data_IF_435153132795
#
_entry.id   IF_435153132795
#
_cell.length_a   1.000
_cell.length_b   1.000
_cell.length_c   1.000
_cell.angle_alpha   90.00
_cell.angle_beta   90.00
_cell.angle_gamma   90.00
#
_symmetry.space_group_name_H-M   'P 1'
#
loop_
_entity.id
_entity.type
_entity.pdbx_description
1 polymer ?
#
# COMPACT_ATOMS: atom_id res chain seq x y z
N UNK A 1 50.84 2.39 -24.76
CA UNK A 1 51.21 1.51 -23.67
C UNK A 1 50.16 0.62 -23.80
N UNK A 2 50.87 -0.50 -24.47
CA UNK A 2 49.66 -1.90 -24.73
C UNK A 2 50.38 -2.78 -23.77
N UNK A 3 49.85 -4.39 -23.15
CA UNK A 3 49.14 -4.82 -23.98
C UNK A 3 47.97 -5.65 -23.23
N UNK A 4 46.74 -6.33 -23.95
CA UNK A 4 46.33 -7.02 -23.41
C UNK A 4 47.06 -8.57 -23.61
N UNK A 5 46.30 -9.63 -22.95
CA UNK A 5 46.85 -10.99 -23.34
C UNK A 5 45.86 -11.64 -23.90
N UNK A 6 46.40 -12.83 -25.23
CA UNK A 6 45.74 -13.56 -25.35
C UNK A 6 46.38 -14.98 -25.55
N UNK A 7 45.40 -15.98 -25.39
CA UNK A 7 46.41 -17.49 -25.54
C UNK A 7 45.76 -18.39 -25.37
N UNK A 8 45.27 -18.73 -26.72
CA UNK A 8 45.73 -20.16 -27.38
C UNK A 8 45.09 -21.72 -27.05
N UNK A 9 44.67 -22.28 -27.83
CA UNK A 9 44.41 -23.59 -27.69
C UNK A 9 45.87 -24.56 -28.36
N UNK A 10 45.98 -25.46 -28.31
CA UNK A 10 46.34 -26.39 -29.20
C UNK A 10 45.50 -28.13 -29.21
N UNK A 11 44.96 -28.26 -30.54
CA UNK A 11 44.49 -29.79 -30.83
C UNK A 11 45.10 -30.45 -31.14
N UNK A 12 45.49 -31.73 -30.72
CA UNK A 12 46.26 -32.87 -32.30
C UNK A 12 45.30 -34.40 -32.33
N UNK A 13 45.63 -34.76 -33.83
CA UNK A 13 45.58 -35.70 -34.23
C UNK A 13 45.40 -37.22 -33.07
N UNK A 14 44.71 -38.09 -33.52
CA UNK A 14 44.23 -39.09 -34.73
C UNK A 14 44.88 -40.11 -35.14
N UNK A 15 44.53 -42.07 -34.75
CA UNK A 15 45.01 -42.81 -35.56
C UNK A 15 44.34 -44.12 -35.10
N UNK A 16 43.61 -44.62 -36.29
CA UNK A 16 43.90 -45.73 -36.91
C UNK A 16 43.80 -46.81 -35.52
N UNK A 17 42.85 -48.22 -35.19
CA UNK A 17 42.93 -49.53 -36.29
C UNK A 17 43.33 -50.73 -35.64
N UNK A 18 42.87 -51.57 -34.95
CA UNK A 18 42.72 -52.93 -34.78
C UNK A 18 43.93 -53.83 -34.09
N UNK A 19 43.74 -54.78 -33.74
CA UNK A 19 42.90 -56.08 -34.01
C UNK A 19 42.64 -57.17 -32.54
N UNK A 20 41.49 -57.79 -32.83
CA UNK A 20 41.05 -58.96 -32.49
C UNK A 20 42.07 -59.89 -31.18
N UNK A 21 41.59 -59.92 -29.94
CA UNK A 21 42.30 -61.66 -29.86
C UNK A 21 41.01 -62.26 -28.88
N UNK A 22 40.43 -63.42 -29.31
CA UNK A 22 39.51 -64.15 -28.78
C UNK A 22 40.37 -64.96 -27.66
N UNK A 23 39.81 -65.76 -26.62
CA UNK A 23 40.50 -66.95 -25.60
C UNK A 23 39.10 -67.38 -25.06
N UNK A 24 38.77 -68.71 -25.86
CA UNK A 24 37.96 -69.41 -25.62
C UNK A 24 38.08 -70.17 -24.34
N UNK A 25 37.64 -70.11 -23.55
CA UNK A 25 38.02 -71.05 -22.20
C UNK A 25 36.47 -70.73 -20.93
N UNK A 26 35.32 -71.35 -20.97
CA UNK A 26 34.42 -71.87 -20.21
C UNK A 26 34.74 -72.44 -18.77
N UNK A 27 34.38 -71.80 -17.70
CA UNK A 27 33.68 -73.08 -16.56
C UNK A 27 31.98 -72.76 -16.93
N UNK A 28 31.85 -73.72 -16.61
CA UNK A 28 30.40 -74.33 -16.38
C UNK A 28 29.43 -73.50 -15.15
N UNK A 29 28.71 -72.47 -15.43
CA UNK A 29 28.23 -71.64 -14.19
C UNK A 29 26.93 -72.44 -14.40
N UNK A 30 26.83 -73.34 -13.82
CA UNK A 30 25.04 -73.72 -13.66
C UNK A 30 23.69 -72.68 -13.44
N UNK A 31 23.43 -72.64 -14.14
CA UNK A 31 21.97 -71.31 -14.51
C UNK A 31 20.87 -71.25 -13.53
N UNK A 32 21.19 -72.34 -12.59
CA UNK A 32 19.47 -73.07 -11.30
C UNK A 32 20.20 -72.30 -10.54
N UNK A 33 20.94 -71.25 -9.51
CA UNK A 33 20.95 -70.89 -8.42
C UNK A 33 21.07 -69.25 -8.19
N UNK A 34 20.57 -68.96 -9.43
CA UNK A 34 20.66 -67.03 -9.08
C UNK A 34 19.21 -66.24 -9.43
N UNK A 35 18.08 -67.05 -9.10
CA UNK A 35 17.03 -66.69 -9.18
C UNK A 35 16.21 -66.38 -7.62
N UNK A 36 17.11 -66.58 -6.27
CA UNK A 36 16.17 -66.71 -4.95
C UNK A 36 17.35 -65.82 -3.93
N UNK A 37 18.28 -65.08 -4.34
CA UNK A 37 19.15 -63.98 -3.92
C UNK A 37 18.82 -62.72 -4.39
N UNK A 38 18.37 -62.14 -4.18
CA UNK A 38 18.07 -60.85 -3.00
C UNK A 38 16.65 -59.92 -3.45
N UNK A 39 15.54 -60.84 -3.76
CA UNK A 39 14.37 -59.75 -3.58
C UNK A 39 14.23 -58.48 -3.02
N UNK A 40 15.07 -59.03 -1.99
CA UNK A 40 14.83 -58.26 -0.20
C UNK A 40 15.75 -56.94 -0.47
N UNK A 41 16.77 -56.84 -0.45
CA UNK A 41 17.70 -56.11 -1.30
C UNK A 41 17.55 -55.35 -2.04
N UNK A 42 16.37 -55.42 -3.61
CA UNK A 42 16.36 -55.12 -4.32
C UNK A 42 14.93 -54.38 -4.00
N UNK A 43 14.10 -54.62 -3.57
CA UNK A 43 13.40 -53.82 -2.80
C UNK A 43 13.44 -53.07 -1.68
N UNK A 44 14.70 -53.19 -0.75
CA UNK A 44 15.22 -52.14 0.01
C UNK A 44 15.62 -51.10 -0.28
N UNK A 45 16.57 -51.33 -1.52
CA UNK A 45 17.51 -50.28 -2.74
C UNK A 45 16.16 -49.19 -3.06
N UNK A 46 15.40 -49.74 -3.68
CA UNK A 46 14.40 -48.95 -4.56
C UNK A 46 13.56 -48.46 -3.57
N UNK A 47 13.20 -49.11 -2.28
CA UNK A 47 12.21 -47.84 -1.11
C UNK A 47 13.54 -47.11 -0.88
N UNK A 48 14.39 -47.14 -0.71
CA UNK A 48 15.38 -46.02 -0.11
C UNK A 48 15.57 -44.76 -1.20
N UNK A 49 15.26 -45.53 -2.28
CA UNK A 49 16.11 -44.61 -3.92
C UNK A 49 14.54 -43.59 -3.80
N UNK A 50 13.55 -44.30 -3.52
CA UNK A 50 11.80 -43.70 -3.48
C UNK A 50 12.23 -42.77 -2.55
N UNK A 51 12.14 -42.71 -1.08
CA UNK A 51 12.44 -42.53 -0.10
C UNK A 51 13.66 -40.96 0.03
N UNK A 52 14.24 -41.13 -0.51
CA UNK A 52 15.77 -40.36 -1.08
C UNK A 52 14.63 -39.05 -2.06
N UNK A 53 14.27 -39.20 -3.33
CA UNK A 53 13.86 -38.86 -4.01
C UNK A 53 12.90 -37.97 -3.35
N UNK A 54 11.67 -38.20 -2.90
CA UNK A 54 10.39 -37.68 -2.28
C UNK A 54 10.80 -36.97 -1.11
N UNK A 55 12.49 -37.06 -0.90
CA UNK A 55 12.96 -35.92 0.81
C UNK A 55 13.32 -35.10 -0.27
N UNK A 56 14.05 -35.15 -1.19
CA UNK A 56 14.75 -34.21 -2.24
C UNK A 56 14.07 -33.39 -2.73
N UNK A 57 13.01 -34.02 -3.15
CA UNK A 57 12.17 -33.34 -4.24
C UNK A 57 10.86 -32.18 -2.90
N UNK A 58 10.48 -32.99 -2.35
CA UNK A 58 9.82 -32.09 -1.02
C UNK A 58 10.59 -30.55 -0.42
N UNK A 59 12.14 -30.92 0.00
CA UNK A 59 13.24 -30.26 0.45
C UNK A 59 13.17 -29.10 -0.95
N UNK A 60 13.06 -29.09 -2.39
CA UNK A 60 13.34 -28.44 -3.16
C UNK A 60 11.84 -27.32 -3.73
N UNK A 61 10.51 -28.17 -3.50
CA UNK A 61 9.31 -27.82 -3.15
C UNK A 61 9.46 -26.76 -2.39
N UNK A 62 9.97 -26.49 -1.56
CA UNK A 62 9.16 -25.71 -0.20
C UNK A 62 9.79 -24.37 -0.58
N UNK A 63 11.17 -23.91 -0.68
CA UNK A 63 10.94 -22.69 -1.41
C UNK A 63 10.16 -22.03 -2.47
N UNK A 64 9.93 -22.81 -2.93
CA UNK A 64 8.90 -22.29 -4.70
C UNK A 64 7.92 -22.04 -3.81
N UNK A 65 7.04 -22.93 -2.91
CA UNK A 65 5.88 -22.55 -2.36
C UNK A 65 5.48 -21.14 -1.38
N UNK A 66 6.55 -21.05 -0.84
CA UNK A 66 6.81 -20.06 0.11
C UNK A 66 7.05 -18.59 -0.59
N UNK A 67 8.00 -18.47 -1.60
CA UNK A 67 8.34 -17.75 -2.59
C UNK A 67 7.22 -16.79 -3.44
N UNK A 68 6.58 -18.19 -3.91
CA UNK A 68 5.01 -17.71 -4.69
C UNK A 68 4.30 -17.20 -3.87
N UNK A 69 3.73 -17.79 -2.48
CA UNK A 69 2.65 -17.21 -1.54
C UNK A 69 2.92 -15.89 -1.09
N UNK A 70 4.43 -15.41 -1.05
CA UNK A 70 4.56 -14.35 -0.10
C UNK A 70 4.79 -13.21 -1.59
N UNK A 71 5.07 -13.70 -2.45
CA UNK A 71 5.21 -12.66 -3.37
C UNK A 71 3.62 -12.26 -4.22
N UNK A 72 2.27 -13.72 -3.72
CA UNK A 72 1.22 -13.12 -4.14
C UNK A 72 0.59 -12.36 -2.64
N UNK A 73 0.95 -12.44 -1.86
CA UNK A 73 0.90 -11.67 -0.61
C UNK A 73 1.26 -10.28 -0.68
N UNK A 74 2.52 -10.24 -1.00
CA UNK A 74 3.05 -9.12 -1.70
C UNK A 74 2.37 -7.77 -2.67
N UNK A 75 1.69 -9.18 -3.64
CA UNK A 75 1.28 -8.10 -4.80
C UNK A 75 -0.26 -8.06 -4.12
N UNK A 76 -0.89 -8.58 -3.45
CA UNK A 76 -2.10 -7.86 -2.75
C UNK A 76 -2.09 -7.01 -1.91
N UNK A 77 -0.97 -7.21 -0.76
CA UNK A 77 -1.01 -5.71 -0.10
C UNK A 77 -0.73 -4.59 -0.69
N UNK A 78 0.06 -4.58 -1.74
CA UNK A 78 0.21 -3.83 -2.68
C UNK A 78 -0.65 -3.18 -4.08
N UNK A 79 -1.44 -4.02 -4.23
CA UNK A 79 -2.84 -3.76 -4.67
C UNK A 79 -3.92 -3.42 -3.98
N UNK A 80 -4.19 -3.45 -2.43
CA UNK A 80 -5.20 -3.33 -1.42
C UNK A 80 -4.49 -1.60 -1.02
N UNK A 81 -3.43 -1.56 -1.00
CA UNK A 81 -2.71 -0.23 -0.75
C UNK A 81 -3.22 1.15 -1.82
N UNK A 82 -2.72 0.87 -3.26
CA UNK A 82 -3.02 1.39 -4.07
C UNK A 82 -4.82 1.57 -4.07
N UNK A 83 -5.57 0.53 -4.61
CA UNK A 83 -7.05 0.82 -4.17
C UNK A 83 -7.11 1.44 -2.96
N UNK A 84 -6.75 1.25 -1.66
CA UNK A 84 -6.93 2.75 -0.75
C UNK A 84 -6.78 3.62 -0.38
N UNK A 85 -5.48 4.20 -1.58
CA UNK A 85 -4.95 5.50 -1.80
C UNK A 85 -5.91 6.38 -2.77
N UNK A 86 -6.32 5.31 -3.82
CA UNK A 86 -7.27 6.38 -5.00
C UNK A 86 -8.91 6.27 -4.38
N UNK A 87 -8.94 5.77 -3.52
CA UNK A 87 -10.61 5.65 -3.02
C UNK A 87 -10.78 6.84 -1.95
N UNK A 88 -11.62 7.71 -2.57
CA UNK A 88 -12.40 8.82 -1.74
C UNK A 88 -13.17 8.75 -0.42
N UNK A 89 -12.66 9.04 0.74
CA UNK A 89 -12.86 8.70 2.20
C UNK A 89 -13.05 9.95 2.61
N UNK A 90 -14.32 9.77 3.82
CA UNK A 90 -14.36 10.88 4.89
C UNK A 90 -13.25 11.15 5.64
N UNK A 91 -13.01 11.98 6.35
CA UNK A 91 -12.23 11.94 7.68
C UNK A 91 -13.06 12.78 9.01
N UNK A 92 -12.50 11.59 10.08
CA UNK A 92 -13.70 11.41 11.49
C UNK A 92 -12.71 12.11 12.28
N UNK A 93 -13.48 12.67 13.41
CA UNK A 93 -12.47 13.27 14.46
C UNK A 93 -12.57 12.00 15.71
N UNK A 94 -11.36 11.65 16.32
CA UNK A 94 -11.82 11.07 17.17
C UNK A 94 -10.65 11.78 18.61
N UNK A 95 -11.24 11.61 19.89
CA UNK A 95 -10.71 12.37 20.57
C UNK A 95 -9.88 11.17 21.80
N UNK A 96 -8.45 11.28 21.58
CA UNK A 96 -7.36 10.10 21.99
C UNK A 96 -7.76 10.14 24.14
N UNK A 97 -8.23 11.37 24.34
CA UNK A 97 -8.93 10.95 25.86
C UNK A 97 -10.71 11.43 25.63
N UNK A 98 -11.41 10.78 26.60
CA UNK A 98 -12.23 11.24 26.49
C UNK A 98 -12.91 12.13 27.66
N UNK A 99 -13.05 13.27 27.37
CA UNK A 99 -13.16 14.69 28.04
C UNK A 99 -14.92 15.54 27.98
N UNK A 100 -15.53 16.56 28.25
CA UNK A 100 -16.67 17.01 28.15
C UNK A 100 -16.64 17.48 26.93
N UNK A 101 -16.03 17.31 26.09
CA UNK A 101 -15.46 17.65 24.18
C UNK A 101 -16.30 16.47 23.59
N UNK A 102 -16.03 14.75 24.07
CA UNK A 102 -16.33 13.68 23.41
C UNK A 102 -17.62 13.74 22.79
N UNK A 103 -18.75 14.27 23.50
CA UNK A 103 -20.31 14.21 22.47
C UNK A 103 -20.23 14.99 21.02
N UNK A 104 -19.43 15.60 21.39
CA UNK A 104 -18.83 16.96 20.09
C UNK A 104 -18.28 16.25 18.89
N UNK A 105 -17.57 16.04 19.62
CA UNK A 105 -16.16 15.64 18.69
C UNK A 105 -15.65 14.53 17.92
N UNK A 106 -16.42 13.06 19.01
CA UNK A 106 -16.03 11.93 18.26
C UNK A 106 -17.23 11.23 17.33
N UNK A 107 -16.62 10.68 16.07
CA UNK A 107 -17.53 10.72 15.34
C UNK A 107 -17.80 11.74 14.12
N UNK A 108 -17.47 13.05 14.74
CA UNK A 108 -17.77 14.39 14.28
C UNK A 108 -17.21 13.86 12.01
N UNK A 109 -17.44 14.35 11.33
CA UNK A 109 -16.54 14.57 9.71
C UNK A 109 -16.32 15.84 10.25
N UNK A 110 -14.86 15.91 9.38
CA UNK A 110 -14.31 17.03 8.74
C UNK A 110 -15.03 17.57 7.78
N UNK A 111 -15.50 19.10 7.84
CA UNK A 111 -15.88 19.64 7.22
C UNK A 111 -14.97 20.75 6.05
N UNK A 112 -15.14 21.44 5.00
CA UNK A 112 -14.78 22.20 4.17
C UNK A 112 -15.06 23.45 3.73
N UNK A 113 -16.15 23.85 4.59
CA UNK A 113 -16.75 25.33 4.48
C UNK A 113 -15.69 26.17 5.15
N UNK A 114 -16.00 27.36 4.11
CA UNK A 114 -14.35 28.88 4.36
C UNK A 114 -13.39 28.10 5.24
N UNK A 115 -13.02 26.82 4.44
CA UNK A 115 -11.39 26.19 5.40
C UNK A 115 -11.62 25.58 6.37
N UNK A 116 -12.68 25.65 7.14
CA UNK A 116 -13.24 25.38 8.59
C UNK A 116 -14.44 24.10 8.92
N UNK A 117 -14.15 23.64 10.19
CA UNK A 117 -14.98 23.05 11.29
C UNK A 117 -15.22 21.12 11.24
N UNK A 118 -15.28 20.85 12.54
CA UNK A 118 -15.67 19.40 12.88
C UNK A 118 -16.88 19.48 13.45
N UNK A 119 -17.97 19.69 13.22
CA UNK A 119 -19.34 19.75 14.05
C UNK A 119 -20.34 19.41 12.99
N UNK A 120 -21.59 18.61 13.59
CA UNK A 120 -22.21 17.97 13.20
C UNK A 120 -23.57 18.89 13.26
N UNK A 121 -24.19 19.76 13.44
CA UNK A 121 -24.85 20.62 14.48
C UNK A 121 -25.06 21.50 13.00
N UNK A 122 -24.94 21.69 11.50
CA UNK A 122 -25.26 21.76 10.50
C UNK A 122 -26.20 21.38 9.79
N UNK A 123 -26.71 22.06 8.92
CA UNK A 123 -27.50 21.62 7.46
C UNK A 123 -27.14 21.41 6.79
N UNK A 124 -27.46 19.28 6.15
CA UNK A 124 -26.73 18.99 5.65
C UNK A 124 -26.66 19.80 4.18
N UNK A 125 -27.41 20.49 3.87
CA UNK A 125 -27.21 20.81 2.82
C UNK A 125 -26.38 22.02 1.73
N UNK A 126 -25.80 22.48 3.10
CA UNK A 126 -24.93 23.76 2.56
C UNK A 126 -23.39 23.48 3.33
N UNK A 127 -23.08 21.90 3.25
CA UNK A 127 -21.49 21.49 4.07
C UNK A 127 -20.97 20.83 2.81
N UNK A 128 -20.54 20.80 2.69
CA UNK A 128 -19.05 19.50 1.66
C UNK A 128 -18.63 18.82 3.18
N UNK A 129 -18.77 17.85 3.34
CA UNK A 129 -17.78 16.47 3.72
C UNK A 129 -16.45 16.72 3.15
N UNK A 130 -15.67 16.54 3.61
CA UNK A 130 -14.35 15.71 3.42
C UNK A 130 -13.86 15.01 2.51
N UNK A 131 -13.78 14.93 1.12
CA UNK A 131 -13.74 13.56 0.82
C UNK A 131 -12.64 13.73 0.23
N UNK A 132 -11.45 13.13 -0.12
CA UNK A 132 -10.14 12.75 0.21
C UNK A 132 -9.40 11.76 -0.33
N UNK A 133 -8.48 11.60 -0.69
CA UNK A 133 -7.57 10.62 -1.49
C UNK A 133 -6.20 11.10 -1.63
N UNK A 134 -5.59 9.72 -2.03
CA UNK A 134 -3.89 10.09 -2.15
C UNK A 134 -3.34 10.12 -3.39
N UNK A 135 -2.60 11.19 -3.60
CA UNK A 135 -2.07 11.63 -4.92
C UNK A 135 -0.58 11.86 -4.72
N UNK A 136 0.38 10.85 -6.00
CA UNK A 136 1.97 11.22 -5.64
C UNK A 136 1.96 12.92 -5.65
N UNK A 137 2.56 13.41 -4.87
CA UNK A 137 2.85 14.81 -5.19
C UNK A 137 4.06 15.34 -5.67
N UNK A 138 3.75 15.82 -7.11
CA UNK A 138 5.10 16.14 -8.29
C UNK A 138 6.33 16.68 -8.22
N UNK A 139 6.30 17.35 -7.05
CA UNK A 139 7.62 18.34 -7.22
C UNK A 139 8.72 17.72 -5.56
N UNK A 140 7.33 16.87 -4.56
CA UNK A 140 7.87 16.77 -3.34
C UNK A 140 7.95 14.89 -3.37
N UNK A 141 7.43 14.45 -4.13
CA UNK A 141 7.29 12.85 -4.02
C UNK A 141 8.95 12.34 -3.95
N UNK A 142 9.90 12.46 -4.87
CA UNK A 142 10.94 12.02 -5.03
C UNK A 142 11.51 12.33 -3.44
N UNK A 143 11.91 13.66 -3.13
CA UNK A 143 12.47 14.38 -1.99
C UNK A 143 12.05 13.39 -0.43
N UNK A 144 10.56 12.96 -0.46
CA UNK A 144 10.26 12.32 0.67
C UNK A 144 10.88 10.55 0.71
N UNK A 145 10.78 10.19 -0.77
CA UNK A 145 11.08 8.61 -0.81
C UNK A 145 12.38 8.53 -0.37
N UNK A 146 13.31 9.53 -0.68
CA UNK A 146 14.80 9.28 -0.47
C UNK A 146 14.87 10.24 1.00
N UNK A 147 14.61 10.89 1.55
CA UNK A 147 14.35 10.96 2.60
C UNK A 147 14.15 9.47 3.65
N UNK A 148 13.15 8.56 3.33
CA UNK A 148 13.03 7.88 4.23
C UNK A 148 11.61 7.50 4.42
N UNK A 149 11.03 9.13 4.23
CA UNK A 149 9.21 9.27 4.44
C UNK A 149 8.38 7.87 3.96
N UNK A 150 7.05 7.63 4.26
CA UNK A 150 5.98 6.97 3.35
C UNK A 150 5.02 7.86 3.09
N UNK A 151 4.20 7.70 2.13
CA UNK A 151 3.20 8.87 2.50
C UNK A 151 3.28 9.90 0.81
N UNK A 152 2.06 10.31 0.43
CA UNK A 152 1.99 11.36 -0.85
C UNK A 152 1.24 12.38 -0.33
N UNK A 153 0.77 13.32 -1.62
CA UNK A 153 -0.13 14.31 -1.25
C UNK A 153 -1.56 13.86 -0.67
N UNK A 154 -2.41 14.46 -0.35
CA UNK A 154 -3.74 14.52 0.26
C UNK A 154 -4.30 15.48 -0.15
N UNK A 155 -5.49 15.13 -0.94
CA UNK A 155 -6.11 15.97 -1.66
C UNK A 155 -7.48 16.00 -1.76
N UNK A 156 -8.65 16.49 -1.98
CA UNK A 156 -9.90 16.55 -1.37
C UNK A 156 -10.78 17.36 -2.36
N UNK A 157 -12.31 17.25 -2.78
CA UNK A 157 -13.33 18.14 -3.40
C UNK A 157 -13.51 18.66 -2.52
N UNK A 158 -13.97 19.84 -3.01
CA UNK A 158 -14.54 20.94 -2.08
C UNK A 158 -15.87 21.89 -2.94
N UNK A 159 -16.76 20.66 -3.93
CA UNK A 159 -17.96 21.42 -4.66
C UNK A 159 -18.04 20.08 -5.72
N UNK A 160 -19.80 20.17 -5.88
CA UNK A 160 -20.28 18.81 -6.07
C UNK A 160 -19.62 18.96 -7.84
N UNK A 161 -18.59 19.57 -8.03
CA UNK A 161 -18.11 19.22 -9.69
C UNK A 161 -17.18 18.81 -9.02
N UNK A 162 -16.44 18.65 -8.30
CA UNK A 162 -15.36 18.04 -7.59
C UNK A 162 -13.89 18.50 -8.05
N UNK A 163 -13.78 19.60 -7.97
CA UNK A 163 -12.63 20.21 -7.88
C UNK A 163 -11.39 20.02 -7.09
N UNK A 164 -10.54 19.57 -7.43
CA UNK A 164 -9.04 18.69 -6.62
C UNK A 164 -8.62 20.01 -6.44
N UNK A 165 -8.21 20.05 -4.66
CA UNK A 165 -7.17 20.75 -3.85
C UNK A 165 -7.04 20.02 -3.37
N UNK A 166 -5.84 20.62 -3.23
CA UNK A 166 -4.22 19.92 -2.17
C UNK A 166 -4.07 20.32 -0.87
N UNK A 167 -4.29 19.31 -0.19
CA UNK A 167 -4.50 19.46 1.28
C UNK A 167 -2.81 19.98 1.94
N UNK A 168 -3.20 20.76 2.59
CA UNK A 168 -1.80 21.24 3.39
C UNK A 168 -2.09 22.12 4.77
N UNK A 169 -0.71 22.03 5.73
CA UNK A 169 -0.65 22.85 6.64
C UNK A 169 0.14 24.13 6.33
N UNK A 170 -0.43 24.90 6.65
CA UNK A 170 -0.10 26.54 6.42
C UNK A 170 1.20 26.53 6.91
N UNK A 171 2.38 27.03 6.53
CA UNK A 171 3.67 27.36 7.25
C UNK A 171 3.94 28.71 8.28
N UNK A 172 2.92 29.57 8.15
CA UNK A 172 2.58 30.70 9.04
C UNK A 172 1.85 30.28 9.78
N UNK A 173 0.49 29.89 9.98
CA UNK A 173 -0.80 29.55 10.75
C UNK A 173 -0.67 28.27 11.69
N UNK A 174 0.16 27.35 10.85
CA UNK A 174 -0.25 25.98 11.06
C UNK A 174 -1.78 25.63 11.26
N UNK A 175 -2.30 25.99 10.11
CA UNK A 175 -3.80 25.73 10.36
C UNK A 175 -3.96 24.49 8.93
N UNK A 176 -4.31 23.56 9.24
CA UNK A 176 -4.67 22.68 8.19
C UNK A 176 -6.10 23.06 7.39
N UNK A 177 -5.17 23.72 5.33
CA UNK A 177 -5.86 24.29 4.86
C UNK A 177 -5.82 23.77 3.15
N UNK A 178 -7.06 23.75 2.45
CA UNK A 178 -6.68 23.27 1.14
C UNK A 178 -6.94 24.75 0.47
N UNK A 179 -6.35 24.31 -0.82
CA UNK A 179 -6.59 25.23 -2.12
C UNK A 179 -5.73 24.46 -3.55
N UNK A 180 -5.44 25.07 -4.62
CA UNK A 180 -4.63 24.74 -5.94
C UNK A 180 -3.38 24.53 -5.60
N UNK A 181 -3.11 23.86 -6.39
CA UNK A 181 -1.60 23.43 -6.08
C UNK A 181 -0.78 24.57 -6.24
N UNK A 182 -0.31 25.99 -6.68
CA UNK A 182 -0.26 26.85 -6.91
C UNK A 182 0.12 27.43 -5.33
N UNK A 183 -1.27 27.51 -4.66
CA UNK A 183 -0.90 28.13 -3.40
C UNK A 183 -0.09 26.93 -2.21
N UNK A 184 -0.54 25.62 -2.42
CA UNK A 184 -0.51 24.63 -1.97
C UNK A 184 1.65 24.48 -1.64
N UNK A 185 1.79 24.80 -3.16
CA UNK A 185 3.35 24.62 -3.07
C UNK A 185 4.49 25.63 -1.96
N UNK A 186 3.86 26.68 -1.72
CA UNK A 186 4.40 27.80 -0.65
C UNK A 186 4.27 26.91 1.10
N UNK A 187 3.25 25.84 1.19
CA UNK A 187 3.51 25.49 2.19
C UNK A 187 3.86 23.99 2.82
N UNK A 188 3.27 23.31 3.45
CA UNK A 188 3.76 22.29 4.05
C UNK A 188 2.32 21.17 3.26
N UNK A 189 2.88 20.45 2.45
CA UNK A 189 1.98 19.77 1.46
C UNK A 189 1.82 18.18 1.99
N UNK A 190 2.85 17.69 2.52
CA UNK A 190 2.91 16.24 3.17
C UNK A 190 4.54 15.95 3.67
N UNK A 191 4.66 14.71 3.76
CA UNK A 191 4.03 13.66 3.15
C UNK A 191 3.07 13.25 3.87
N UNK A 192 1.64 13.07 3.43
CA UNK A 192 0.43 12.43 4.22
C UNK A 192 0.26 10.80 4.25
N UNK A 193 0.17 10.59 5.53
CA UNK A 193 0.10 8.90 5.08
C UNK A 193 -1.30 9.00 6.34
N UNK A 194 -1.16 7.39 6.70
CA UNK A 194 -2.32 6.85 7.58
C UNK A 194 -1.77 5.83 8.11
N UNK A 195 -2.03 5.58 9.52
CA UNK A 195 -1.59 4.18 10.24
C UNK A 195 -2.25 2.94 9.40
N UNK A 196 -1.83 1.81 9.70
CA UNK A 196 -2.03 0.58 8.53
C UNK A 196 -3.33 -0.08 9.33
N UNK A 197 -3.38 -0.18 10.75
CA UNK A 197 -3.95 -0.75 11.30
C UNK A 197 -5.76 0.34 11.33
N UNK A 198 -5.81 0.94 12.23
CA UNK A 198 -6.89 2.08 12.22
C UNK A 198 -7.16 3.26 11.53
N UNK A 199 -6.08 3.11 10.81
CA UNK A 199 -6.63 4.56 9.44
C UNK A 199 -6.12 5.38 10.32
N UNK A 200 -5.67 6.02 11.24
CA UNK A 200 -5.00 7.72 11.57
C UNK A 200 -4.21 8.53 10.28
N UNK A 201 -4.73 9.49 10.43
CA UNK A 201 -4.24 9.98 9.47
C UNK A 201 -2.73 10.74 10.31
N UNK A 202 -1.74 10.46 9.36
CA UNK A 202 -0.37 11.12 9.84
C UNK A 202 0.11 11.86 8.71
N UNK A 203 0.80 13.42 9.28
CA UNK A 203 1.55 14.11 8.49
C UNK A 203 2.97 14.28 8.91
N UNK A 204 3.61 14.10 7.72
CA UNK A 204 5.32 13.93 8.20
C UNK A 204 5.41 13.00 9.48
N UNK A 205 4.27 11.42 8.71
CA UNK A 205 4.87 9.98 9.48
C UNK A 205 4.75 10.33 11.52
N UNK A 206 3.68 11.23 11.77
CA UNK A 206 3.15 11.20 12.91
C UNK A 206 1.75 11.88 13.36
N UNK A 207 1.11 11.94 14.61
CA UNK A 207 -0.11 11.89 14.89
C UNK A 207 -0.42 13.58 15.42
N UNK A 208 -0.43 14.51 14.71
CA UNK A 208 -0.13 15.80 15.72
C UNK A 208 -1.17 16.67 15.85
N UNK A 209 -2.49 16.33 15.58
CA UNK A 209 -3.68 17.40 15.08
C UNK A 209 -4.07 18.20 16.25
N UNK A 210 -4.13 18.94 16.46
CA UNK A 210 -5.38 19.84 17.20
C UNK A 210 -6.32 20.72 16.61
N UNK A 211 -7.60 20.67 17.44
CA UNK A 211 -8.59 21.47 17.40
C UNK A 211 -8.99 22.62 18.05
N UNK A 212 -8.65 23.87 17.15
CA UNK A 212 -8.82 25.16 17.95
C UNK A 212 -9.98 25.89 17.55
N UNK A 213 -10.81 26.43 19.04
CA UNK A 213 -11.46 27.45 18.56
C UNK A 213 -11.52 28.72 18.38
N UNK A 214 -11.30 28.84 16.88
CA UNK A 214 -11.83 30.35 16.71
C UNK A 214 -12.55 31.39 17.26
N UNK A 215 -13.87 30.95 16.96
CA UNK A 215 -15.01 31.61 17.01
C UNK A 215 -15.79 31.12 18.58
N UNK A 216 -16.04 31.25 19.65
CA UNK A 216 -16.78 30.76 20.74
C UNK A 216 -18.03 31.52 20.39
N UNK A 217 -19.05 32.61 20.06
CA UNK A 217 -20.22 32.71 19.53
C UNK A 217 -20.26 31.81 18.52
N UNK A 218 -19.72 31.59 17.43
CA UNK A 218 -20.36 30.83 16.54
C UNK A 218 -20.19 29.16 16.32
N UNK A 219 -18.97 28.70 17.38
CA UNK A 219 -18.47 27.80 18.15
C UNK A 219 -17.81 26.96 16.75
N UNK A 220 -16.81 27.97 16.26
CA UNK A 220 -16.16 27.78 15.34
C UNK A 220 -14.85 27.17 15.25
N UNK A 221 -14.81 26.08 15.25
CA UNK A 221 -13.31 25.16 15.25
C UNK A 221 -12.43 24.97 14.17
N UNK A 222 -11.30 25.39 14.16
CA UNK A 222 -10.05 25.00 12.72
C UNK A 222 -9.90 24.20 13.40
N UNK A 223 -8.95 23.16 12.25
CA UNK A 223 -7.95 22.03 12.85
C UNK A 223 -6.94 23.05 12.18
N UNK A 224 -5.63 22.58 13.01
CA UNK A 224 -4.20 22.88 13.46
C UNK A 224 -3.27 21.37 13.30
N UNK A 225 -2.19 21.60 12.93
CA UNK A 225 -0.99 20.43 12.86
C UNK A 225 0.16 21.84 13.66
N UNK A 226 0.87 20.37 14.76
CA UNK A 226 1.55 21.31 15.74
C UNK A 226 3.14 20.45 15.08
N UNK A 227 3.76 21.30 13.94
CA UNK A 227 5.07 20.95 13.66
C UNK A 227 6.14 20.92 14.33
N UNK A 228 6.33 21.55 15.30
CA UNK A 228 7.38 21.75 16.34
C UNK A 228 7.28 20.66 17.55
N UNK A 229 5.93 20.18 17.99
CA UNK A 229 5.45 19.35 18.97
C UNK A 229 5.33 20.02 20.21
N UNK A 230 5.13 21.29 20.09
CA UNK A 230 4.36 22.24 21.34
C UNK A 230 3.37 22.34 22.04
N UNK A 231 2.44 21.86 21.11
CA UNK A 231 1.20 22.17 21.58
C UNK A 231 0.15 23.37 21.29
N UNK A 232 1.20 24.08 20.08
CA UNK A 232 0.58 25.63 19.19
C UNK A 232 1.03 26.52 20.36
N UNK A 233 1.75 26.17 21.37
CA UNK A 233 2.19 27.23 22.63
C UNK A 233 3.39 28.33 22.33
N UNK A 234 4.16 27.92 21.64
CA UNK A 234 6.09 28.74 21.20
C UNK A 234 5.63 30.13 20.12
N UNK A 235 4.55 30.00 19.49
CA UNK A 235 4.81 31.00 18.59
C UNK A 235 3.62 31.96 19.10
N UNK A 236 4.22 33.13 18.46
CA UNK A 236 2.59 33.92 18.71
C UNK A 236 0.90 33.90 17.93
N UNK A 237 1.08 32.37 17.25
CA UNK A 237 0.12 32.29 16.01
C UNK A 237 -1.58 32.65 16.78
N UNK A 238 -1.24 31.57 17.79
CA UNK A 238 -2.71 31.57 18.57
C UNK A 238 -2.32 31.64 19.94
N UNK A 239 -1.98 31.15 20.90
CA UNK A 239 -1.84 31.77 22.08
C UNK A 239 -1.22 33.23 22.43
N UNK A 240 -0.78 34.13 21.84
CA UNK A 240 -0.55 35.12 22.08
C UNK A 240 -1.13 36.33 21.04
N UNK A 241 -2.53 35.88 20.37
CA UNK A 241 -3.20 36.41 19.09
C UNK A 241 -4.07 37.25 20.12
N UNK A 242 -3.70 37.53 21.82
CA UNK A 242 -4.53 38.30 22.48
C UNK A 242 -4.34 39.68 22.33
N UNK A 243 -4.70 40.46 21.31
CA UNK A 243 -4.89 41.68 21.42
C UNK A 243 -6.71 42.08 21.68
N UNK A 244 -7.45 40.91 22.58
CA UNK A 244 -8.71 40.96 22.86
C UNK A 244 -8.64 40.27 24.49
N UNK A 245 -7.43 39.66 24.41
CA UNK A 245 -7.62 39.01 25.68
C UNK A 245 -8.24 37.84 25.78
N UNK A 246 -8.95 37.37 24.81
CA UNK A 246 -9.67 36.08 24.46
C UNK A 246 -8.50 34.48 24.36
N UNK A 247 -8.36 33.98 25.10
CA UNK A 247 -7.49 32.60 24.94
C UNK A 247 -8.40 31.51 24.24
N UNK A 248 -7.85 31.22 22.93
CA UNK A 248 -8.47 30.37 22.32
C UNK A 248 -8.75 28.91 22.95
N UNK A 249 -9.42 28.07 22.97
CA UNK A 249 -9.72 26.60 23.56
C UNK A 249 -9.49 25.52 22.12
N UNK A 250 -8.10 24.85 22.51
CA UNK A 250 -7.50 23.97 22.08
C UNK A 250 -7.88 22.35 22.50
N UNK A 251 -7.92 21.72 21.57
CA UNK A 251 -7.99 20.00 21.42
C UNK A 251 -6.73 19.07 21.07
N UNK A 252 -6.29 18.35 21.82
CA UNK A 252 -5.67 17.21 20.57
C UNK A 252 -6.79 16.06 19.64
N UNK A 253 -6.08 15.98 18.85
CA UNK A 253 -7.40 15.18 18.04
C UNK A 253 -6.67 14.28 17.67
N UNK A 254 -7.39 13.08 17.05
CA UNK A 254 -7.23 12.20 15.88
C UNK A 254 -8.24 12.16 14.87
N UNK A 255 -7.18 11.73 13.55
CA UNK A 255 -8.33 12.00 12.31
C UNK A 255 -8.08 10.37 12.10
N UNK A 256 -9.13 9.65 11.49
CA UNK A 256 -9.78 8.73 11.39
C UNK A 256 -10.12 9.01 9.96
N UNK A 257 -9.63 8.35 8.99
CA UNK A 257 -10.00 7.90 7.44
C UNK A 257 -11.21 6.88 7.96
N UNK A 258 -12.41 7.28 7.45
CA UNK A 258 -13.51 6.33 6.91
C UNK A 258 -14.22 6.43 5.76
N UNK A 259 -14.32 5.25 5.52
CA UNK A 259 -15.23 4.62 4.22
C UNK A 259 -16.47 5.62 4.10
N UNK A 260 -16.71 6.08 3.00
CA UNK A 260 -18.27 6.70 2.59
C UNK A 260 -19.25 6.19 2.77
N UNK A 261 -20.62 6.16 3.50
CA UNK A 261 -21.82 5.40 3.41
C UNK A 261 -21.98 5.14 2.00
N UNK A 262 -22.52 4.09 1.36
CA UNK A 262 -22.70 3.74 0.17
C UNK A 262 -24.27 3.69 0.02
N UNK A 263 -24.94 4.86 -0.80
CA UNK A 263 -25.77 5.17 -0.62
C UNK A 263 -26.56 3.75 -1.77
N UNK A 264 -28.12 3.41 -2.07
CA UNK A 264 -28.34 2.02 -2.41
C UNK A 264 -28.06 2.78 -3.87
N UNK A 265 -28.46 3.79 -4.48
CA UNK A 265 -28.02 3.71 -6.38
C UNK A 265 -26.95 3.71 -6.61
N UNK A 266 -25.81 3.86 -5.55
CA UNK A 266 -24.17 3.34 -5.82
C UNK A 266 -24.38 2.18 -6.03
N UNK A 267 -24.36 1.41 -5.23
CA UNK A 267 -24.56 0.46 -5.16
C UNK A 267 -25.20 -0.46 -6.54
N UNK A 268 -26.70 -0.32 -6.81
CA UNK A 268 -27.10 -0.44 -8.25
C UNK A 268 -25.51 -0.27 -9.23
N UNK A 269 -25.76 1.44 -9.31
CA UNK A 269 -24.31 1.58 -10.47
C UNK A 269 -23.43 0.61 -10.80
N UNK A 270 -22.68 0.36 -9.31
CA UNK A 270 -21.47 -0.18 -9.87
C UNK A 270 -22.05 -1.76 -9.79
N UNK A 271 -22.96 -2.59 -9.25
CA UNK A 271 -23.93 -3.51 -9.71
C UNK A 271 -23.63 -3.79 -11.31
N UNK A 272 -24.37 -2.85 -12.02
CA UNK A 272 -24.52 -2.78 -13.37
C UNK A 272 -23.17 -2.80 -14.14
N UNK A 273 -22.24 -2.07 -13.71
CA UNK A 273 -20.94 -2.02 -14.05
C UNK A 273 -20.25 -3.19 -13.89
N UNK A 274 -20.19 -4.23 -12.93
CA UNK A 274 -19.89 -5.44 -13.10
C UNK A 274 -20.34 -6.27 -13.93
N UNK A 275 -21.51 -6.50 -14.08
CA UNK A 275 -22.47 -6.84 -15.09
C UNK A 275 -21.31 -6.55 -16.31
N UNK A 276 -21.65 -5.50 -16.81
CA UNK A 276 -20.78 -5.08 -18.54
C UNK A 276 -19.75 -5.64 -18.51
N UNK A 277 -18.84 -5.54 -17.36
CA UNK A 277 -17.29 -5.97 -17.54
C UNK A 277 -17.25 -7.51 -17.65
N UNK A 278 -17.75 -7.99 -16.45
CA UNK A 278 -18.72 -9.75 -17.08
C UNK A 278 -18.64 -10.20 -18.83
N UNK A 279 -19.37 -9.39 -19.11
CA UNK A 279 -20.10 -9.71 -20.48
C UNK A 279 -18.71 -9.12 -21.58
N UNK A 280 -17.41 -8.08 -21.09
CA UNK A 280 -16.93 -7.51 -21.92
C UNK A 280 -16.08 -8.85 -21.60
N UNK A 281 -15.21 -9.33 -20.45
CA UNK A 281 -14.94 -10.36 -20.01
C UNK A 281 -14.93 -11.69 -21.34
N UNK A 282 -16.11 -12.17 -20.85
CA UNK A 282 -16.78 -13.31 -21.54
C UNK A 282 -16.41 -13.34 -22.79
N UNK A 283 -16.72 -11.92 -23.76
CA UNK A 283 -16.75 -11.47 -24.92
C UNK A 283 -15.16 -11.59 -25.45
N UNK A 284 -14.15 -11.60 -24.87
CA UNK A 284 -12.74 -10.86 -25.03
C UNK A 284 -12.14 -12.35 -24.91
N UNK A 285 -12.41 -13.27 -23.91
CA UNK A 285 -12.71 -14.83 -23.84
C UNK A 285 -13.12 -15.66 -25.11
N UNK A 286 -13.76 -15.31 -25.54
CA UNK A 286 -14.55 -16.01 -26.72
C UNK A 286 -13.84 -16.23 -27.77
N UNK A 287 -13.86 -15.11 -28.34
CA UNK A 287 -12.63 -13.85 -29.33
C UNK A 287 -11.34 -14.57 -29.37
N UNK A 288 -10.59 -14.34 -27.81
CA UNK A 288 -9.37 -15.30 -27.84
C UNK A 288 -9.58 -16.69 -28.23
N UNK A 289 -10.93 -17.43 -27.79
CA UNK A 289 -10.80 -18.89 -27.87
C UNK A 289 -11.24 -19.24 -29.49
N UNK A 290 -11.90 -18.17 -30.35
CA UNK A 290 -11.80 -18.55 -31.81
C UNK A 290 -10.83 -17.92 -32.49
N UNK A 291 -9.38 -16.92 -32.13
CA UNK A 291 -8.47 -16.85 -32.73
C UNK A 291 -7.49 -18.20 -32.58
N UNK A 292 -7.74 -18.87 -31.22
CA UNK A 292 -6.79 -19.65 -31.42
C UNK A 292 -7.00 -21.42 -32.21
N UNK A 293 -8.75 -21.18 -32.55
CA UNK A 293 -8.67 -22.16 -33.75
C UNK A 293 -8.43 -22.10 -35.31
N UNK A 294 -8.01 -20.80 -35.39
CA UNK A 294 -7.63 -20.20 -37.35
C UNK A 294 -5.80 -20.43 -36.76
#
# INVERSE_FOLDING_TARGET
MFPQRRVSSPGISGSIGAPLYIPADAPNFDCTSLLLKDNSEIHLLLIHQTMVLGLLSAVAACPAIVGTTEAVRHGQNANARERHRGEKVNLVVELPTKNAYSPKFDGALVVLKDHKHADSSFSPSTIHPFAGYYLPYPDSQGKWKTAGWKGEGLVTTVNEENHLNWVYVDRQTHEVRHGVKSIAKSHHTGPWDCTSIDKRMTFEGWEGFIAVQEDEDDDLWALYFDLDNDGLRRKELIADKTGMGRRYRMLEVQLVRRERPKAHDMAIGERVERIRAMEDSVKREEESALDRQT
#
